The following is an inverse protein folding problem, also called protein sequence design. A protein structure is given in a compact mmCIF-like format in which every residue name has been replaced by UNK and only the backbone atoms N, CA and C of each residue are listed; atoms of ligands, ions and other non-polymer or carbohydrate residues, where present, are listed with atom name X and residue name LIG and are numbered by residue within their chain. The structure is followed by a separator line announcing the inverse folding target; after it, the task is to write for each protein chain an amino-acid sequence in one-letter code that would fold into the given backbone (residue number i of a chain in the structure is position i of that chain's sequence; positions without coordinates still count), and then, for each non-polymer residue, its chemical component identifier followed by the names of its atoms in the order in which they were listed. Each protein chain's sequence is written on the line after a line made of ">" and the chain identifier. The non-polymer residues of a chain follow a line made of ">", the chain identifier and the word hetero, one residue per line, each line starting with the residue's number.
data_IF_949267845487
#
_entry.id   IF_949267845487
#
_cell.length_a   1.000
_cell.length_b   1.000
_cell.length_c   1.000
_cell.angle_alpha   90.00
_cell.angle_beta   90.00
_cell.angle_gamma   90.00
#
_symmetry.space_group_name_H-M   'P 1'
#
loop_
_entity.id
_entity.type
_entity.pdbx_description
1 polymer ?
#
# COMPACT_ATOMS: atom_id res chain seq x y z
N UNK A 1 26.94 -10.22 -4.28
CA UNK A 1 26.42 -10.26 -2.97
C UNK A 1 27.63 -9.24 -2.02
N UNK A 2 26.93 -8.43 -1.37
CA UNK A 2 27.93 -7.42 -0.40
C UNK A 2 27.25 -8.08 0.71
N UNK A 3 28.23 -8.03 2.21
CA UNK A 3 28.63 -8.85 3.12
C UNK A 3 28.86 -7.24 4.38
N UNK A 4 29.35 -6.01 3.51
CA UNK A 4 29.77 -4.90 4.59
C UNK A 4 29.29 -3.31 3.90
N UNK A 5 29.27 -2.29 4.21
CA UNK A 5 28.78 -1.36 4.15
C UNK A 5 30.19 -0.32 4.10
N UNK A 6 29.76 0.70 3.50
CA UNK A 6 30.17 2.31 3.73
C UNK A 6 29.15 3.16 4.14
N UNK A 7 29.58 3.63 5.20
CA UNK A 7 28.84 5.02 5.63
C UNK A 7 29.04 6.37 4.85
N UNK A 8 28.22 6.92 4.40
CA UNK A 8 28.53 7.80 3.43
C UNK A 8 28.17 8.99 4.13
N UNK A 9 27.16 8.80 4.89
CA UNK A 9 26.18 10.05 5.89
C UNK A 9 25.76 9.51 6.88
N UNK A 10 25.53 10.28 8.35
CA UNK A 10 25.58 9.83 9.34
C UNK A 10 24.67 11.07 9.89
N UNK A 11 23.31 10.50 10.23
CA UNK A 11 22.79 11.74 10.86
C UNK A 11 22.00 11.15 12.29
N UNK A 12 22.24 12.11 12.64
CA UNK A 12 21.37 11.50 14.41
C UNK A 12 20.02 12.35 14.57
N UNK A 13 19.19 11.18 14.57
CA UNK A 13 17.60 11.71 15.32
C UNK A 13 17.28 11.78 16.63
N UNK A 14 16.55 12.69 17.13
CA UNK A 14 16.58 12.74 18.71
C UNK A 14 15.35 12.20 18.93
N UNK A 15 14.47 11.23 18.19
CA UNK A 15 12.92 10.59 18.24
C UNK A 15 12.91 9.73 17.14
N UNK A 16 13.74 8.65 16.74
CA UNK A 16 13.51 7.76 15.93
C UNK A 16 12.63 6.37 16.23
N UNK A 17 12.18 5.83 17.33
CA UNK A 17 11.60 5.29 17.62
C UNK A 17 9.56 5.15 17.25
N UNK A 18 9.41 6.70 17.07
CA UNK A 18 7.89 7.01 16.97
C UNK A 18 7.70 7.41 15.47
N UNK A 19 9.08 7.91 14.92
CA UNK A 19 8.60 8.29 13.30
C UNK A 19 8.76 7.18 12.28
N UNK A 20 8.09 7.33 10.87
CA UNK A 20 7.97 6.56 9.98
C UNK A 20 8.65 7.35 9.22
N UNK A 21 8.85 6.46 8.34
CA UNK A 21 9.77 6.78 7.16
C UNK A 21 9.57 6.00 5.61
N UNK A 22 9.09 6.70 4.56
CA UNK A 22 8.90 6.58 3.18
C UNK A 22 9.59 7.06 2.10
N UNK A 23 9.58 6.68 0.69
CA UNK A 23 9.93 7.00 -0.37
C UNK A 23 8.97 7.94 -1.19
N UNK A 24 9.49 9.07 -1.16
CA UNK A 24 8.24 9.99 -2.02
C UNK A 24 9.03 10.42 -3.64
N UNK A 25 9.05 10.06 -4.53
CA UNK A 25 9.71 10.23 -5.75
C UNK A 25 10.92 10.38 -6.12
N UNK A 26 11.54 8.90 -4.78
CA UNK A 26 13.47 8.91 -4.46
C UNK A 26 13.90 9.71 -3.97
N UNK A 27 12.71 10.54 -2.83
CA UNK A 27 13.43 11.28 -1.82
C UNK A 27 12.90 11.04 -0.81
N UNK A 28 12.78 11.64 0.68
CA UNK A 28 12.27 10.76 1.76
C UNK A 28 11.19 11.56 2.64
N UNK A 29 10.26 10.98 2.71
CA UNK A 29 9.30 11.84 3.67
C UNK A 29 9.84 11.03 5.24
N UNK A 30 9.24 11.74 6.33
CA UNK A 30 9.60 11.14 7.97
C UNK A 30 8.35 11.99 8.41
N UNK A 31 7.57 11.11 8.77
CA UNK A 31 6.14 11.74 9.83
C UNK A 31 6.30 11.24 11.18
N UNK A 32 5.56 11.76 12.01
CA UNK A 32 4.90 10.86 13.21
C UNK A 32 3.62 11.88 13.62
N UNK A 33 2.77 11.75 14.58
CA UNK A 33 2.08 12.53 14.87
C UNK A 33 1.95 14.15 14.76
N UNK A 34 2.77 14.53 14.61
CA UNK A 34 2.98 16.38 15.12
C UNK A 34 3.14 16.76 13.42
N UNK A 35 3.61 15.78 12.51
CA UNK A 35 3.76 16.41 11.31
C UNK A 35 4.68 15.55 10.48
N UNK A 36 4.77 16.56 9.38
CA UNK A 36 5.26 15.41 7.81
C UNK A 36 6.50 16.40 7.35
N UNK A 37 7.89 16.09 6.89
CA UNK A 37 9.09 15.93 6.31
C UNK A 37 9.45 15.80 5.30
N UNK A 38 9.68 16.31 4.14
CA UNK A 38 10.04 16.20 3.03
C UNK A 38 11.33 16.84 2.57
N UNK A 39 12.67 15.71 2.47
CA UNK A 39 13.81 15.98 2.46
C UNK A 39 14.60 15.15 1.06
N UNK A 40 15.60 15.95 1.06
CA UNK A 40 16.24 15.18 -0.19
C UNK A 40 17.67 14.18 0.20
N UNK A 41 18.01 13.17 -0.29
CA UNK A 41 18.89 12.60 -0.32
C UNK A 41 20.20 13.09 0.55
N UNK A 42 20.86 14.58 0.55
CA UNK A 42 21.31 15.15 1.13
C UNK A 42 21.07 15.27 2.42
N UNK A 43 19.86 14.80 2.98
CA UNK A 43 19.19 15.60 3.99
C UNK A 43 18.18 16.83 4.25
N UNK A 44 18.54 17.93 2.98
CA UNK A 44 18.07 19.12 3.19
C UNK A 44 16.99 18.92 2.49
N UNK A 45 16.25 20.24 3.72
CA UNK A 45 14.62 19.60 3.78
C UNK A 45 14.21 20.86 2.59
N UNK A 46 13.10 19.99 2.04
CA UNK A 46 12.32 20.63 0.85
C UNK A 46 11.00 21.17 1.28
N UNK A 47 10.16 20.35 2.05
CA UNK A 47 9.52 21.33 2.97
C UNK A 47 8.96 20.69 4.45
N UNK A 48 7.90 20.95 5.26
CA UNK A 48 7.20 20.66 6.03
C UNK A 48 5.81 20.97 6.49
N UNK A 49 5.18 19.93 7.29
CA UNK A 49 3.91 20.39 7.83
C UNK A 49 3.58 19.67 8.63
N UNK A 50 3.01 20.67 10.11
CA UNK A 50 2.63 20.61 10.89
C UNK A 50 1.21 19.80 10.75
N UNK A 51 0.89 19.26 12.20
CA UNK A 51 -0.60 18.73 12.44
C UNK A 51 -0.57 18.20 13.61
N UNK A 52 -2.21 17.74 14.14
CA UNK A 52 -2.13 16.92 15.16
C UNK A 52 -2.56 15.61 14.16
N UNK A 53 -2.39 14.28 14.66
CA UNK A 53 -2.79 13.49 14.15
C UNK A 53 -2.40 12.07 15.30
N UNK A 54 -3.55 11.44 15.41
CA UNK A 54 -3.55 10.47 16.81
C UNK A 54 -2.93 8.94 15.64
N UNK A 55 -3.21 8.88 14.68
CA UNK A 55 -2.57 7.73 13.99
C UNK A 55 -2.34 8.02 12.28
N UNK A 56 -1.03 9.13 12.09
CA UNK A 56 -1.01 9.07 10.28
C UNK A 56 -0.54 8.21 9.84
N UNK A 57 -1.45 8.01 8.64
CA UNK A 57 -1.50 7.48 7.34
C UNK A 57 -0.92 8.04 6.28
N UNK A 58 -0.39 7.29 5.29
CA UNK A 58 0.15 7.88 3.85
C UNK A 58 -0.68 6.81 2.83
N UNK A 59 -0.91 7.46 1.65
CA UNK A 59 -1.20 7.40 0.51
C UNK A 59 -0.65 7.94 -0.55
N UNK A 60 0.29 7.25 -1.54
CA UNK A 60 1.01 7.58 -2.56
C UNK A 60 0.83 7.62 -3.76
N UNK A 61 0.63 8.17 -4.50
CA UNK A 61 0.77 8.11 -6.29
C UNK A 61 1.33 9.07 -6.84
N UNK A 62 2.38 8.60 -7.81
CA UNK A 62 3.33 9.49 -8.29
C UNK A 62 3.59 10.92 -8.07
N UNK A 63 3.17 12.01 -7.84
CA UNK A 63 3.58 12.99 -7.85
C UNK A 63 2.71 13.67 -6.71
N UNK A 64 1.53 12.65 -5.96
CA UNK A 64 0.78 13.71 -5.16
C UNK A 64 1.23 12.28 -3.99
N UNK A 65 1.10 12.89 -2.68
CA UNK A 65 1.17 12.19 -1.40
C UNK A 65 -0.67 12.65 -0.51
N UNK A 66 -0.71 12.13 -0.27
CA UNK A 66 -1.95 11.81 1.22
C UNK A 66 -1.86 11.52 2.29
N UNK A 67 -1.57 12.45 3.19
CA UNK A 67 -1.42 12.38 4.81
C UNK A 67 -2.61 12.57 5.69
N UNK A 68 -3.35 11.35 6.13
CA UNK A 68 -4.69 11.54 7.22
C UNK A 68 -4.17 10.51 8.49
N UNK A 69 -5.16 11.16 9.07
CA UNK A 69 -5.70 10.93 10.60
C UNK A 69 -6.37 9.55 10.46
N UNK A 70 -5.92 8.05 10.44
CA UNK A 70 -6.96 6.87 10.88
C UNK A 70 -7.68 7.05 12.06
N UNK A 71 -9.01 7.39 11.95
CA UNK A 71 -9.76 7.39 13.06
C UNK A 71 -10.64 8.70 13.22
N UNK A 72 -9.19 9.96 12.36
CA UNK A 72 -9.86 10.69 12.82
C UNK A 72 -10.73 11.81 11.28
N UNK A 73 -10.19 13.09 11.51
CA UNK A 73 -10.81 13.42 10.11
C UNK A 73 -10.38 14.26 8.92
N UNK A 74 -8.65 14.24 9.40
CA UNK A 74 -7.65 15.09 8.78
C UNK A 74 -7.11 14.52 7.28
N UNK A 75 -7.31 15.64 6.44
CA UNK A 75 -6.34 14.70 5.31
C UNK A 75 -5.53 16.23 4.60
N UNK A 76 -4.06 16.09 4.80
CA UNK A 76 -3.29 16.81 3.69
C UNK A 76 -2.96 16.29 2.88
N UNK A 77 -3.27 16.64 1.38
CA UNK A 77 -2.67 16.59 0.22
C UNK A 77 -1.63 17.30 -0.36
N UNK A 78 -0.61 16.92 -0.52
CA UNK A 78 1.02 17.03 -0.54
C UNK A 78 1.43 16.95 -1.93
N UNK A 79 1.95 17.44 -2.48
CA UNK A 79 3.44 17.60 -3.58
C UNK A 79 4.52 17.94 -3.87
N UNK A 80 4.90 17.64 -4.16
CA UNK A 80 6.62 17.88 -4.56
C UNK A 80 7.58 19.37 -3.72
N UNK A 81 5.77 20.24 -3.97
CA UNK A 81 6.81 21.86 -3.38
C UNK A 81 5.84 21.90 -2.11
N UNK A 82 5.21 20.96 -1.45
CA UNK A 82 4.11 21.15 -0.17
C UNK A 82 3.04 21.02 -0.30
N UNK A 83 2.06 21.36 0.41
CA UNK A 83 0.47 21.63 0.62
C UNK A 83 -0.04 22.15 -0.38
N UNK A 84 -0.77 20.75 -0.76
CA UNK A 84 -1.89 21.55 -2.00
C UNK A 84 -3.17 22.06 -0.90
N UNK A 85 -3.50 21.12 -0.57
CA UNK A 85 -5.30 21.05 0.07
C UNK A 85 -5.04 20.43 1.56
N UNK A 86 -5.79 20.80 2.44
CA UNK A 86 -6.18 20.81 3.59
C UNK A 86 -8.14 19.94 3.70
N UNK A 87 -8.18 18.74 4.19
CA UNK A 87 -9.26 18.19 3.77
C UNK A 87 -9.85 17.92 5.27
N UNK A 88 -11.19 18.27 5.78
CA UNK A 88 -11.37 17.79 6.89
C UNK A 88 -12.69 17.12 6.52
N UNK A 89 -12.94 16.06 7.03
CA UNK A 89 -13.98 15.20 7.05
C UNK A 89 -15.35 15.04 8.05
N UNK A 90 -16.57 14.56 7.49
CA UNK A 90 -17.72 14.88 9.04
C UNK A 90 -17.78 13.60 9.80
N UNK A 91 -17.40 12.55 9.08
CA UNK A 91 -16.71 10.93 10.30
C UNK A 91 -15.55 10.44 9.98
N UNK A 92 -15.20 9.60 10.54
CA UNK A 92 -14.47 9.32 11.18
C UNK A 92 -13.70 8.54 10.12
N UNK A 93 -12.33 8.71 9.15
CA UNK A 93 -12.15 8.43 8.18
C UNK A 93 -10.94 6.93 8.70
N UNK A 94 -11.54 5.33 7.62
CA UNK A 94 -11.14 4.30 7.71
C UNK A 94 -9.68 4.42 6.91
N UNK A 95 -9.75 4.77 5.25
CA UNK A 95 -9.06 4.96 4.61
C UNK A 95 -9.14 5.91 3.59
N UNK A 96 -7.46 6.25 3.08
CA UNK A 96 -7.46 6.76 2.17
C UNK A 96 -6.83 6.70 0.59
N UNK A 97 -7.30 6.42 -0.58
CA UNK A 97 -6.67 6.40 -1.59
C UNK A 97 -6.24 7.45 -2.73
N UNK A 98 -5.29 8.43 -2.86
CA UNK A 98 -4.70 9.56 -3.80
C UNK A 98 -4.38 8.79 -5.19
N UNK A 99 -4.88 9.56 -6.13
CA UNK A 99 -4.85 9.68 -7.67
C UNK A 99 -3.83 10.66 -8.11
N UNK A 100 -3.42 10.39 -8.85
CA UNK A 100 -1.67 11.03 -9.94
C UNK A 100 -2.27 12.27 -10.00
N UNK A 101 -3.53 13.32 -10.29
CA UNK A 101 -4.15 14.18 -9.91
C UNK A 101 -4.21 14.99 -8.59
N UNK A 102 -4.27 14.40 -7.37
CA UNK A 102 -4.42 14.94 -6.18
C UNK A 102 -6.20 14.95 -5.88
N UNK A 103 -6.53 13.94 -6.74
CA UNK A 103 -7.71 13.21 -6.53
C UNK A 103 -7.97 12.35 -5.34
N UNK A 104 -8.64 12.45 -3.87
CA UNK A 104 -8.64 11.72 -3.31
C UNK A 104 -9.51 10.93 -3.29
N UNK A 105 -9.98 9.69 -3.07
CA UNK A 105 -10.98 8.59 -2.63
C UNK A 105 -10.84 8.55 -0.77
N UNK A 106 -11.67 8.69 -0.15
CA UNK A 106 -12.17 8.46 1.52
C UNK A 106 -12.85 7.45 1.66
N UNK A 107 -12.68 6.63 2.38
CA UNK A 107 -13.99 5.58 3.30
C UNK A 107 -14.31 6.20 4.38
N UNK A 108 -14.94 6.30 4.77
CA UNK A 108 -15.41 7.04 6.24
C UNK A 108 -16.59 6.06 7.05
N UNK A 109 -16.38 5.54 7.92
CA UNK A 109 -16.85 4.73 8.64
C UNK A 109 -17.51 5.16 10.22
N UNK A 110 -19.20 5.15 10.48
CA UNK A 110 -19.56 5.83 11.26
C UNK A 110 -21.04 4.61 11.81
N UNK A 111 -21.33 4.23 12.94
CA UNK A 111 -22.04 3.08 13.14
C UNK A 111 -22.35 2.35 12.24
N UNK A 112 -23.11 1.85 11.82
CA UNK A 112 -23.67 0.85 11.21
C UNK A 112 -23.66 1.83 9.61
N UNK A 113 -23.04 2.66 8.74
CA UNK A 113 -22.96 3.53 7.52
C UNK A 113 -21.57 3.54 7.61
N UNK A 114 -21.59 3.19 5.93
CA UNK A 114 -19.55 3.42 5.54
C UNK A 114 -19.77 4.29 4.09
N UNK A 115 -19.56 5.21 4.31
CA UNK A 115 -19.50 6.70 3.09
C UNK A 115 -18.03 6.61 2.49
N UNK A 116 -18.19 6.11 1.17
CA UNK A 116 -16.72 6.60 0.31
C UNK A 116 -17.70 7.78 -0.57
N UNK A 117 -16.81 8.77 -0.92
CA UNK A 117 -16.34 10.34 -1.24
C UNK A 117 -15.50 10.77 -1.81
N UNK A 118 -15.76 11.14 -3.20
CA UNK A 118 -14.09 11.27 -3.57
C UNK A 118 -14.10 12.85 -3.63
N UNK A 119 -12.92 13.73 -3.31
CA UNK A 119 -12.87 14.80 -3.59
C UNK A 119 -11.92 14.88 -4.64
N UNK A 120 -11.86 16.66 -5.26
CA UNK A 120 -10.54 16.95 -5.97
C UNK A 120 -9.57 17.82 -5.63
N UNK A 121 -8.13 17.82 -5.92
CA UNK A 121 -7.05 18.77 -5.20
C UNK A 121 -7.81 19.94 -4.57
N UNK A 122 -8.32 19.98 -4.72
CA UNK A 122 -8.84 21.66 -4.21
C UNK A 122 -10.23 21.96 -3.09
N UNK A 123 -10.34 19.88 -2.70
CA UNK A 123 -11.55 19.71 -1.76
C UNK A 123 -12.73 19.73 -2.12
N UNK A 124 -13.30 19.86 -3.78
CA UNK A 124 -14.42 20.19 -3.96
C UNK A 124 -15.33 18.44 -4.41
N UNK A 125 -16.40 17.65 -3.51
CA UNK A 125 -16.99 16.54 -3.16
C UNK A 125 -17.27 16.60 -5.15
N UNK A 126 -16.50 15.19 -5.72
CA UNK A 126 -17.16 14.71 -6.60
C UNK A 126 -18.03 13.65 -7.25
N UNK A 127 -18.18 12.48 -5.97
CA UNK A 127 -18.79 11.77 -6.07
C UNK A 127 -18.99 10.78 -4.43
N UNK A 128 -20.08 10.21 -4.15
CA UNK A 128 -20.58 10.24 -2.52
C UNK A 128 -21.11 9.15 -3.09
N UNK A 129 -20.95 7.81 -1.85
CA UNK A 129 -21.70 6.52 -1.96
C UNK A 129 -22.21 6.19 -0.53
N UNK A 130 -23.02 5.77 -0.15
CA UNK A 130 -23.04 4.86 1.38
C UNK A 130 -23.26 3.32 1.10
N UNK A 131 -22.93 3.08 1.89
CA UNK A 131 -22.64 1.16 2.59
C UNK A 131 -23.43 1.48 3.70
N UNK A 132 -24.58 0.41 3.57
CA UNK A 132 -25.33 0.32 5.00
C UNK A 132 -25.22 -1.19 5.58
N UNK A 133 -24.17 -1.03 6.39
CA UNK A 133 -23.82 -2.61 7.23
C UNK A 133 -24.81 -3.49 7.46
N UNK A 134 -26.12 -3.64 7.39
CA UNK A 134 -26.86 -4.59 7.19
C UNK A 134 -26.45 -6.06 6.71
N UNK A 135 -26.75 -6.69 7.34
CA UNK A 135 -26.82 -8.57 6.78
C UNK A 135 -25.13 -8.95 6.63
N UNK A 136 -24.47 -8.71 7.64
CA UNK A 136 -23.21 -8.83 7.51
C UNK A 136 -22.63 -8.72 6.29
N UNK A 137 -22.52 -7.54 5.38
CA UNK A 137 -21.66 -6.91 4.39
C UNK A 137 -20.70 -5.90 4.96
N UNK A 138 -19.62 -5.37 4.88
CA UNK A 138 -18.70 -4.58 5.38
C UNK A 138 -17.75 -4.49 4.20
N UNK A 139 -17.81 -2.75 3.91
CA UNK A 139 -16.07 -2.42 3.18
C UNK A 139 -15.04 -2.46 4.24
N UNK A 140 -13.90 -3.06 3.64
CA UNK A 140 -12.91 -3.08 4.38
C UNK A 140 -12.03 -2.40 3.79
N UNK A 141 -11.80 -1.87 2.40
CA UNK A 141 -11.00 -1.43 1.18
C UNK A 141 -11.98 -0.59 0.30
N UNK A 142 -10.97 0.32 -0.12
CA UNK A 142 -11.15 1.02 -1.70
C UNK A 142 -9.91 0.86 -1.86
N UNK A 143 -9.75 1.31 -3.56
CA UNK A 143 -8.80 1.52 -4.06
C UNK A 143 -9.21 2.17 -5.65
N UNK A 144 -8.47 3.39 -5.69
CA UNK A 144 -8.71 4.35 -7.04
C UNK A 144 -7.65 4.45 -8.03
N UNK A 145 -7.59 4.70 -8.86
CA UNK A 145 -7.35 4.29 -10.53
C UNK A 145 -6.18 5.70 -10.27
N UNK A 146 -4.99 5.29 -11.17
CA UNK A 146 -4.03 6.33 -11.04
C UNK A 146 -4.68 7.97 -11.49
N UNK A 147 -5.69 7.57 -13.12
CA UNK A 147 -6.30 8.66 -13.72
C UNK A 147 -7.64 9.20 -12.66
N UNK A 148 -7.76 8.82 -11.21
CA UNK A 148 -9.07 9.09 -10.79
C UNK A 148 -10.30 8.59 -11.28
N UNK A 149 -10.54 7.80 -11.99
CA UNK A 149 -11.52 7.78 -13.01
C UNK A 149 -12.52 6.50 -12.49
N UNK A 150 -11.90 5.30 -11.78
CA UNK A 150 -12.19 4.55 -11.37
C UNK A 150 -12.11 4.18 -9.88
N UNK A 151 -13.29 3.54 -9.26
CA UNK A 151 -13.05 3.43 -7.64
C UNK A 151 -13.59 1.42 -7.87
N UNK A 152 -12.31 0.95 -7.12
CA UNK A 152 -12.90 -0.36 -6.53
C UNK A 152 -13.19 -0.15 -4.74
N UNK A 153 -14.34 -0.85 -4.86
CA UNK A 153 -14.79 -1.00 -3.09
C UNK A 153 -14.41 -3.01 -2.98
N UNK A 154 -13.45 -2.80 -1.78
CA UNK A 154 -13.63 -4.67 -1.47
C UNK A 154 -14.70 -4.75 0.06
N UNK A 155 -15.77 -5.39 -0.80
CA UNK A 155 -16.77 -5.79 0.82
C UNK A 155 -16.38 -7.23 1.08
N UNK A 156 -16.28 -7.16 2.55
CA UNK A 156 -16.66 -8.50 3.27
C UNK A 156 -17.99 -9.10 3.46
N UNK A 157 -18.17 -10.45 2.68
CA UNK A 157 -19.22 -10.66 3.47
C UNK A 157 -19.43 -12.06 4.32
N UNK A 158 -20.19 -11.88 5.18
CA UNK A 158 -20.11 -12.72 6.53
C UNK A 158 -21.63 -13.31 6.64
N UNK A 159 -22.04 -14.21 6.23
CA UNK A 159 -23.53 -15.42 6.24
C UNK A 159 -23.26 -16.35 7.29
N UNK A 160 -23.77 -16.57 7.57
CA UNK A 160 -24.28 -17.88 8.29
C UNK A 160 -22.48 -19.00 8.71
N UNK A 161 -21.46 -18.16 9.39
CA UNK A 161 -20.34 -18.42 9.66
C UNK A 161 -19.60 -18.66 8.04
N UNK A 162 -19.94 -18.49 7.20
CA UNK A 162 -19.09 -18.37 5.83
C UNK A 162 -18.48 -17.07 5.50
N UNK A 163 -17.16 -16.55 4.85
CA UNK A 163 -17.01 -15.64 4.60
C UNK A 163 -16.75 -15.67 2.99
N UNK A 164 -17.18 -14.28 2.10
CA UNK A 164 -17.10 -14.14 1.01
C UNK A 164 -16.27 -13.02 0.75
N UNK A 165 -15.92 -12.78 -0.46
CA UNK A 165 -15.32 -11.36 -0.84
C UNK A 165 -16.36 -10.77 -1.95
N UNK A 166 -16.78 -9.57 -2.15
CA UNK A 166 -16.96 -9.03 -3.25
C UNK A 166 -16.48 -8.07 -3.73
N UNK A 167 -16.08 -7.57 -4.50
CA UNK A 167 -15.29 -6.38 -5.45
C UNK A 167 -16.09 -5.70 -6.32
N UNK A 168 -16.57 -4.76 -6.12
CA UNK A 168 -17.01 -3.77 -7.26
C UNK A 168 -16.53 -2.39 -7.15
N UNK A 169 -16.28 -2.12 -9.04
CA UNK A 169 -16.11 -1.07 -9.54
C UNK A 169 -17.22 -0.08 -9.69
N UNK A 170 -16.45 0.94 -9.80
CA UNK A 170 -17.22 2.27 -10.05
C UNK A 170 -16.93 3.03 -11.05
N UNK A 171 -17.16 3.51 -12.46
CA UNK A 171 -16.75 4.61 -13.18
C UNK A 171 -17.30 5.87 -13.09
N UNK A 172 -16.46 6.94 -12.94
CA UNK A 172 -17.30 8.32 -12.93
C UNK A 172 -16.73 9.20 -14.40
N UNK A 173 -16.33 8.47 -15.39
CA UNK A 173 -16.24 8.84 -16.61
C UNK A 173 -17.83 8.77 -17.01
N UNK A 174 -17.63 8.95 -18.73
CA UNK A 174 -18.99 8.95 -19.83
C UNK A 174 -19.35 7.72 -19.72
N UNK A 175 -18.37 6.39 -19.51
CA UNK A 175 -19.31 4.95 -19.51
C UNK A 175 -20.26 4.83 -18.20
N UNK A 176 -19.52 4.79 -16.81
CA UNK A 176 -19.98 5.16 -16.06
C UNK A 176 -21.60 5.52 -15.46
N UNK A 177 -21.27 6.97 -16.48
CA UNK A 177 -22.95 8.01 -16.45
C UNK A 177 -24.12 6.81 -16.80
N UNK A 178 -23.97 6.02 -17.60
CA UNK A 178 -25.12 4.98 -18.12
C UNK A 178 -25.67 3.87 -17.27
N UNK A 179 -24.60 3.84 -16.29
CA UNK A 179 -25.05 2.71 -15.63
C UNK A 179 -25.17 2.56 -13.62
N UNK A 180 -26.10 1.88 -13.14
CA UNK A 180 -26.95 2.38 -11.90
C UNK A 180 -25.57 2.66 -10.90
N UNK A 181 -25.92 3.94 -10.08
CA UNK A 181 -24.81 4.16 -9.38
C UNK A 181 -23.66 4.29 -9.86
N UNK A 182 -23.01 5.02 -11.16
CA UNK A 182 -21.91 3.89 -12.14
C UNK A 182 -21.08 2.68 -11.85
N UNK A 183 -21.47 1.78 -10.95
CA UNK A 183 -21.33 0.25 -11.13
C UNK A 183 -21.40 -0.20 -12.78
N UNK A 184 -19.52 -0.57 -12.87
CA UNK A 184 -19.41 -1.24 -13.96
C UNK A 184 -19.12 -2.22 -13.89
N UNK A 185 -19.14 -2.91 -13.06
CA UNK A 185 -18.48 -4.69 -12.45
C UNK A 185 -18.42 -4.86 -10.95
N UNK A 186 -19.42 -6.26 -10.77
CA UNK A 186 -19.22 -6.42 -9.68
C UNK A 186 -19.48 -7.89 -9.74
N UNK A 187 -17.98 -8.62 -8.36
CA UNK A 187 -17.26 -9.76 -8.38
C UNK A 187 -17.61 -10.20 -7.29
N UNK A 188 -17.89 -11.34 -7.22
CA UNK A 188 -17.83 -12.05 -5.81
C UNK A 188 -16.97 -13.48 -5.78
N UNK A 189 -16.60 -13.77 -4.63
CA UNK A 189 -15.49 -14.74 -3.93
C UNK A 189 -15.46 -15.57 -3.32
N UNK A 190 -16.69 -17.08 -2.97
CA UNK A 190 -16.70 -17.52 -2.09
C UNK A 190 -15.70 -17.92 -0.98
N UNK A 191 -15.73 -18.12 -0.27
CA UNK A 191 -14.63 -18.67 1.15
C UNK A 191 -12.92 -17.92 0.54
N UNK A 192 -13.38 -17.07 0.52
CA UNK A 192 -11.58 -15.71 0.42
C UNK A 192 -11.98 -14.49 1.02
N UNK A 193 -11.09 -14.29 1.59
CA UNK A 193 -11.00 -13.15 2.45
C UNK A 193 -9.71 -12.33 1.71
N UNK A 194 -10.55 -11.07 0.70
CA UNK A 194 -9.68 -10.18 0.19
C UNK A 194 -9.12 -9.64 1.31
N UNK A 195 -8.27 -9.08 2.01
CA UNK A 195 -7.50 -8.26 2.57
C UNK A 195 -7.29 -6.65 2.24
N UNK A 196 -6.73 -6.61 1.27
CA UNK A 196 -6.44 -5.37 0.40
C UNK A 196 -6.77 -5.04 -0.91
N UNK A 197 -6.69 -3.89 -1.37
CA UNK A 197 -6.98 -3.59 -3.38
C UNK A 197 -6.09 -2.84 -3.33
N UNK A 198 -5.60 -2.55 -3.96
CA UNK A 198 -4.82 -1.41 -4.76
C UNK A 198 -4.88 -1.31 -6.33
N UNK A 199 -4.96 0.03 -7.15
CA UNK A 199 -4.59 0.03 -7.93
C UNK A 199 -2.77 0.32 -8.45
N UNK A 200 -2.14 -0.10 -9.06
CA UNK A 200 -0.94 -0.57 -9.83
C UNK A 200 -1.05 0.29 -11.34
N UNK A 201 -1.51 0.97 -11.60
CA UNK A 201 -1.99 1.66 -13.22
C UNK A 201 -3.32 2.13 -13.19
N UNK A 202 -3.45 2.94 -14.29
CA UNK A 202 -4.92 3.43 -14.39
C UNK A 202 -5.40 2.96 -14.73
N UNK A 203 -5.76 1.42 -15.71
CA UNK A 203 -6.34 0.35 -16.35
C UNK A 203 -5.83 -0.97 -15.37
N UNK A 204 -5.49 -1.32 -14.06
CA UNK A 204 -5.00 -2.28 -13.57
C UNK A 204 -4.99 -2.39 -11.79
N UNK A 205 -5.85 -3.13 -11.31
CA UNK A 205 -5.70 -3.32 -9.93
C UNK A 205 -5.82 -4.83 -9.60
N UNK A 206 -5.07 -4.84 -8.28
CA UNK A 206 -4.82 -6.03 -7.39
C UNK A 206 -4.91 -6.36 -6.52
N UNK A 207 -5.93 -7.73 -5.87
CA UNK A 207 -6.61 -7.73 -5.09
C UNK A 207 -5.73 -9.05 -4.33
N UNK A 208 -5.03 -8.62 -3.22
CA UNK A 208 -4.86 -9.83 -2.08
C UNK A 208 -5.66 -10.12 -1.25
N UNK A 209 -5.60 -11.82 -1.33
CA UNK A 209 -6.14 -12.43 -0.06
C UNK A 209 -5.03 -13.40 0.37
N UNK A 210 -6.16 -14.03 1.35
CA UNK A 210 -5.48 -15.20 2.86
C UNK A 210 -4.92 -16.18 1.67
N UNK A 211 -5.47 -16.89 0.66
CA UNK A 211 -5.22 -18.05 -0.22
C UNK A 211 -4.77 -17.66 -1.53
N UNK A 212 -4.47 -16.60 -2.29
CA UNK A 212 -4.24 -15.77 -3.68
C UNK A 212 -4.29 -14.45 -3.62
N UNK A 213 -4.27 -14.16 -5.11
CA UNK A 213 -4.41 -13.08 -5.59
C UNK A 213 -4.85 -12.90 -6.93
N UNK A 214 -5.91 -11.69 -7.18
CA UNK A 214 -6.36 -11.26 -8.06
C UNK A 214 -5.85 -10.30 -8.75
N UNK A 215 -5.75 -10.11 -10.32
CA UNK A 215 -5.37 -9.09 -11.05
C UNK A 215 -6.70 -8.71 -11.95
N UNK A 216 -7.44 -7.18 -11.66
CA UNK A 216 -8.42 -6.98 -12.64
C UNK A 216 -7.74 -6.08 -13.61
N UNK A 217 -8.26 -6.29 -15.08
CA UNK A 217 -7.54 -5.19 -15.68
C UNK A 217 -9.16 -4.68 -16.67
N UNK A 218 -9.45 -3.23 -16.52
CA UNK A 218 -10.00 -2.65 -18.35
C UNK A 218 -9.64 -0.93 -17.71
N UNK A 219 -9.77 -0.20 -18.62
CA UNK A 219 -9.69 1.17 -19.19
C UNK A 219 -11.16 1.83 -18.33
N UNK A 220 -12.41 1.01 -18.67
CA UNK A 220 -13.34 1.40 -18.46
C UNK A 220 -14.25 0.67 -17.72
N UNK A 221 -14.31 -0.80 -18.20
CA UNK A 221 -14.90 -1.62 -17.15
C UNK A 221 -14.07 -2.82 -16.54
N UNK A 222 -13.54 -2.62 -15.69
CA UNK A 222 -12.74 -4.13 -15.34
C UNK A 222 -13.23 -5.07 -14.81
N UNK A 223 -12.17 -6.49 -15.46
CA UNK A 223 -12.67 -7.35 -15.40
C UNK A 223 -11.12 -8.46 -14.65
N UNK A 224 -11.64 -9.40 -14.79
CA UNK A 224 -10.72 -10.49 -13.68
C UNK A 224 -9.93 -10.66 -14.99
N UNK A 225 -8.88 -10.72 -15.03
CA UNK A 225 -7.22 -10.83 -15.47
C UNK A 225 -6.73 -12.45 -15.09
N UNK A 226 -6.68 -12.12 -14.37
CA UNK A 226 -5.56 -13.53 -13.22
C UNK A 226 -6.13 -13.77 -12.39
N UNK A 227 -5.94 -15.23 -11.74
CA UNK A 227 -6.11 -15.64 -10.62
C UNK A 227 -4.90 -16.42 -10.21
N UNK A 228 -4.37 -16.23 -9.45
CA UNK A 228 -3.24 -17.06 -8.95
C UNK A 228 -3.83 -17.76 -7.10
N UNK A 229 -4.20 -18.97 -7.11
CA UNK A 229 -3.72 -19.81 -6.03
C UNK A 229 -2.81 -20.04 -5.58
N UNK A 230 -2.72 -20.16 -4.41
CA UNK A 230 -1.21 -19.84 -3.63
C UNK A 230 -1.29 -21.68 -3.13
N UNK A 231 -0.42 -22.65 -3.44
CA UNK A 231 -0.23 -24.30 -3.02
C UNK A 231 -0.07 -23.97 -1.70
N UNK A 232 0.62 -23.21 -0.75
CA UNK A 232 1.09 -23.13 0.54
C UNK A 232 0.27 -22.44 1.40
N UNK A 233 0.09 -22.50 2.78
CA UNK A 233 -0.23 -21.32 3.95
C UNK A 233 0.69 -20.58 3.61
N UNK A 234 0.41 -19.42 3.28
CA UNK A 234 0.99 -18.27 3.61
C UNK A 234 1.19 -17.62 4.93
N UNK A 235 2.52 -16.91 4.85
CA UNK A 235 2.37 -16.21 6.58
C UNK A 235 2.41 -14.54 6.37
N UNK A 236 2.87 -14.16 5.02
CA UNK A 236 2.83 -12.92 4.64
C UNK A 236 2.49 -12.83 2.94
N UNK A 237 1.71 -11.97 2.73
CA UNK A 237 1.38 -11.56 1.37
C UNK A 237 1.97 -9.75 1.01
N UNK A 238 2.78 -9.58 0.32
CA UNK A 238 3.27 -8.30 0.02
C UNK A 238 3.24 -7.68 -1.28
N UNK A 239 2.78 -6.37 -2.22
CA UNK A 239 2.85 -6.19 -3.21
C UNK A 239 4.00 -4.66 -3.34
N UNK A 240 3.82 -4.75 -5.01
CA UNK A 240 4.34 -3.12 -4.98
C UNK A 240 3.14 -3.18 -6.82
N UNK A 241 3.61 -2.19 -7.26
CA UNK A 241 2.97 -2.01 -8.73
C UNK A 241 3.16 -3.02 -9.92
N UNK A 242 4.13 -4.00 -9.68
CA UNK A 242 4.29 -5.19 -10.52
C UNK A 242 4.77 -6.30 -10.36
N UNK A 243 4.41 -6.74 -8.94
CA UNK A 243 4.69 -8.09 -8.33
C UNK A 243 3.95 -8.39 -6.98
N UNK A 244 3.98 -9.54 -6.66
CA UNK A 244 3.54 -9.77 -5.63
C UNK A 244 4.35 -11.06 -4.91
N UNK A 245 4.81 -11.04 -3.30
CA UNK A 245 5.64 -11.91 -2.94
C UNK A 245 5.18 -12.25 -2.10
N UNK A 246 5.11 -13.74 -1.66
CA UNK A 246 4.61 -14.24 -0.25
C UNK A 246 5.79 -14.88 0.66
N UNK A 247 5.75 -15.21 1.72
CA UNK A 247 6.11 -15.89 2.61
C UNK A 247 5.58 -17.35 2.72
N UNK A 248 6.23 -18.57 3.36
CA UNK A 248 5.57 -19.81 4.01
C UNK A 248 6.84 -20.06 4.51
N UNK A 249 6.50 -21.32 5.49
CA UNK A 249 7.24 -21.98 6.15
C UNK A 249 8.03 -22.95 5.11
N UNK A 250 9.57 -23.13 5.16
CA UNK A 250 10.25 -23.90 4.98
C UNK A 250 10.33 -25.32 4.81
N UNK A 251 9.56 -26.24 4.37
CA UNK A 251 9.60 -27.59 4.90
C UNK A 251 10.70 -28.68 4.94
N UNK A 252 11.68 -28.19 4.12
CA UNK A 252 13.02 -28.75 4.76
C UNK A 252 13.63 -28.31 5.92
N UNK A 253 13.61 -27.23 6.17
CA UNK A 253 14.41 -26.80 7.12
C UNK A 253 13.18 -25.42 8.32
N UNK A 254 13.20 -26.34 9.15
CA UNK A 254 12.43 -25.54 10.79
C UNK A 254 13.08 -24.07 11.16
N UNK A 255 12.68 -23.48 11.45
CA UNK A 255 12.40 -21.70 11.38
C UNK A 255 13.09 -21.37 10.01
N UNK A 256 13.22 -21.69 9.04
CA UNK A 256 13.57 -20.51 7.91
C UNK A 256 12.16 -20.53 6.88
N UNK A 257 12.15 -19.37 6.17
CA UNK A 257 10.63 -19.13 5.38
C UNK A 257 11.53 -18.91 4.26
N UNK A 258 10.60 -19.47 2.95
CA UNK A 258 10.23 -19.51 1.68
C UNK A 258 10.19 -18.33 1.39
N UNK A 259 11.14 -17.64 0.45
CA UNK A 259 10.44 -16.20 0.12
C UNK A 259 10.28 -16.70 -1.64
N UNK A 260 8.54 -16.59 -2.25
CA UNK A 260 7.94 -15.97 -3.76
C UNK A 260 7.78 -15.44 -4.22
N UNK A 261 8.25 -14.98 -5.46
CA UNK A 261 7.23 -13.75 -5.84
C UNK A 261 7.03 -14.23 -7.31
N UNK A 262 5.67 -13.56 -7.48
CA UNK A 262 5.44 -13.57 -8.83
C UNK A 262 4.80 -12.20 -9.57
N UNK A 263 5.04 -12.30 -10.61
CA UNK A 263 4.74 -11.09 -11.84
C UNK A 263 2.76 -11.17 -11.64
N UNK A 264 2.47 -9.92 -12.74
CA UNK A 264 0.96 -10.01 -12.47
C UNK A 264 0.38 -10.82 -13.43
N UNK A 265 1.19 -11.26 -14.25
CA UNK A 265 1.14 -12.77 -15.15
C UNK A 265 0.57 -13.92 -14.49
N UNK A 266 1.02 -14.01 -12.85
CA UNK A 266 0.97 -15.05 -12.53
C UNK A 266 2.41 -16.25 -12.42
N UNK A 267 3.70 -15.42 -13.23
CA UNK A 267 4.54 -16.40 -12.98
C UNK A 267 5.57 -16.47 -12.20
N UNK A 268 6.06 -17.30 -11.34
CA UNK A 268 7.35 -17.03 -10.77
C UNK A 268 8.38 -16.06 -11.20
N UNK A 269 8.50 -15.31 -10.79
CA UNK A 269 10.31 -14.55 -11.25
C UNK A 269 11.45 -14.84 -9.75
N UNK A 270 10.85 -15.18 -8.92
CA UNK A 270 11.60 -15.36 -7.88
C UNK A 270 11.19 -16.32 -6.57
N UNK A 271 12.58 -17.02 -6.21
CA UNK A 271 12.46 -18.39 -5.03
C UNK A 271 13.36 -17.68 -4.34
N UNK A 272 14.07 -17.56 -3.34
CA UNK A 272 14.78 -17.85 -2.29
C UNK A 272 14.23 -17.97 -0.76
N UNK A 273 15.50 -18.91 -0.23
CA UNK A 273 15.41 -19.11 1.45
C UNK A 273 15.70 -17.82 2.37
N UNK A 274 14.97 -17.76 3.34
CA UNK A 274 15.72 -16.83 4.39
C UNK A 274 15.44 -17.17 5.82
N UNK A 275 16.56 -17.41 6.55
CA UNK A 275 16.69 -17.60 7.81
C UNK A 275 16.67 -16.88 8.85
N UNK A 276 16.26 -15.53 8.57
CA UNK A 276 15.70 -14.72 9.57
C UNK A 276 14.51 -14.35 9.90
N UNK A 277 13.82 -14.90 11.16
CA UNK A 277 12.94 -14.52 11.70
C UNK A 277 12.45 -13.55 12.08
N UNK A 278 11.94 -12.89 10.21
CA UNK A 278 11.51 -11.25 10.35
C UNK A 278 10.50 -10.88 10.90
N UNK A 279 10.47 -9.99 11.59
CA UNK A 279 9.39 -8.73 11.46
C UNK A 279 8.59 -8.51 10.33
N UNK A 280 9.87 -7.60 9.37
CA UNK A 280 8.80 -7.29 8.10
C UNK A 280 9.53 -7.58 6.95
N UNK A 281 9.10 -7.92 5.85
CA UNK A 281 9.17 -8.22 4.04
C UNK A 281 8.77 -7.30 3.94
N UNK A 282 9.15 -6.61 2.88
CA UNK A 282 8.35 -5.30 1.89
C UNK A 282 9.74 -5.71 0.66
N UNK A 283 8.89 -4.56 -0.56
CA UNK A 283 9.47 -4.42 -1.50
C UNK A 283 9.89 -2.96 -1.50
N UNK A 284 11.38 -2.69 -1.63
CA UNK A 284 11.91 -1.64 -2.10
C UNK A 284 12.09 -1.04 -3.60
N UNK A 285 11.90 0.48 -3.63
CA UNK A 285 11.98 0.81 -4.75
C UNK A 285 12.43 0.27 -6.56
N UNK A 286 13.15 -0.23 -6.08
CA UNK A 286 14.15 -0.99 -7.50
C UNK A 286 13.53 -2.24 -7.80
N UNK A 287 12.32 -2.80 -7.59
CA UNK A 287 11.69 -3.70 -7.09
C UNK A 287 12.55 -4.96 -6.43
N UNK A 288 13.49 -4.57 -5.58
CA UNK A 288 14.55 -5.83 -4.36
C UNK A 288 13.14 -6.13 -3.48
N UNK A 289 13.58 -7.30 -2.76
CA UNK A 289 13.17 -7.63 -1.53
C UNK A 289 13.89 -7.37 -0.26
N UNK A 290 13.52 -7.06 0.47
CA UNK A 290 13.93 -6.39 1.98
C UNK A 290 13.48 -7.61 3.05
N UNK A 291 14.10 -8.30 3.05
CA UNK A 291 14.05 -9.09 4.68
C UNK A 291 14.47 -8.20 6.01
N UNK A 292 14.22 -8.27 6.88
CA UNK A 292 14.29 -7.82 8.27
C UNK A 292 13.88 -8.15 9.20
N UNK A 293 14.84 -8.00 10.49
CA UNK A 293 14.09 -8.09 12.33
C UNK A 293 15.03 -6.99 12.49
N UNK A 294 15.19 -6.98 13.77
CA UNK A 294 15.28 -5.74 14.23
C UNK A 294 16.97 -5.28 14.49
N UNK A 295 17.71 -6.26 14.04
CA UNK A 295 19.02 -6.23 13.77
C UNK A 295 19.66 -6.66 12.76
N UNK A 296 18.67 -7.90 11.72
CA UNK A 296 19.27 -8.39 10.37
C UNK A 296 18.49 -7.99 9.44
N UNK A 297 19.36 -7.87 8.27
CA UNK A 297 18.53 -7.33 6.81
C UNK A 297 19.07 -8.61 6.24
N UNK A 298 18.37 -8.76 4.80
CA UNK A 298 18.90 -9.41 3.47
C UNK A 298 18.07 -8.96 2.56
N UNK A 299 18.93 -8.01 1.49
CA UNK A 299 18.27 -7.58 0.43
C UNK A 299 18.38 -8.65 -0.72
N UNK A 300 17.30 -8.78 -1.98
CA UNK A 300 17.44 -9.94 -2.93
C UNK A 300 17.04 -9.20 -3.80
N UNK A 301 17.67 -9.27 -5.31
CA UNK A 301 16.69 -8.71 -6.31
C UNK A 301 15.80 -9.90 -6.70
N UNK A 302 14.88 -9.20 -8.33
CA UNK A 302 14.06 -10.09 -8.47
C UNK A 302 14.50 -10.98 -9.76
N UNK A 303 15.95 -11.43 -9.54
CA UNK A 303 16.38 -12.59 -10.03
C UNK A 303 17.23 -13.05 -9.37
N UNK A 304 16.38 -13.34 -7.85
CA UNK A 304 16.95 -14.61 -6.88
C UNK A 304 18.16 -14.41 -6.21
N UNK A 305 18.99 -13.56 -6.45
CA UNK A 305 20.02 -12.69 -6.00
C UNK A 305 20.14 -12.23 -4.75
N UNK A 306 20.82 -12.95 -3.77
CA UNK A 306 20.92 -12.05 -2.34
C UNK A 306 21.80 -11.35 -2.78
N UNK A 307 21.72 -9.60 -3.03
CA UNK A 307 22.58 -8.61 -2.91
C UNK A 307 23.55 -8.46 -1.63
N UNK A 308 22.42 -8.49 -0.63
CA UNK A 308 22.85 -7.90 0.49
C UNK A 308 22.29 -8.75 1.99
N UNK A 309 23.39 -8.67 3.06
CA UNK A 309 23.21 -9.62 4.00
C UNK A 309 24.07 -8.88 4.88
N UNK A 310 23.55 -8.21 6.42
CA UNK A 310 24.18 -7.84 7.39
C UNK A 310 23.37 -8.04 8.95
N UNK A 311 24.17 -7.69 9.56
CA UNK A 311 23.62 -7.95 10.96
C UNK A 311 24.28 -6.39 11.89
N UNK A 312 23.63 -6.03 12.11
CA UNK A 312 23.96 -4.59 12.44
C UNK A 312 24.28 -4.52 14.16
N UNK A 313 24.72 -3.42 14.86
CA UNK A 313 25.04 -3.71 16.21
C UNK A 313 24.07 -2.65 17.23
N UNK A 314 23.06 -1.74 16.11
CA UNK A 314 22.07 -1.11 16.57
C UNK A 314 20.37 -0.70 16.02
N UNK A 315 19.01 -1.49 16.67
CA UNK A 315 18.29 -1.38 16.09
C UNK A 315 17.94 -1.06 14.53
N UNK A 316 17.50 -1.60 13.78
CA UNK A 316 16.97 -1.15 12.88
C UNK A 316 15.53 -1.02 12.63
N UNK A 317 14.61 0.24 11.98
CA UNK A 317 13.60 0.28 12.23
C UNK A 317 13.00 0.86 10.19
N UNK A 318 14.12 1.06 9.51
CA UNK A 318 13.58 1.09 8.09
C UNK A 318 14.59 1.12 7.44
N UNK A 319 14.30 0.81 6.27
CA UNK A 319 15.70 0.50 5.24
C UNK A 319 14.32 0.92 4.42
N UNK A 320 15.11 2.43 3.35
CA UNK A 320 14.55 2.86 2.19
C UNK A 320 16.20 2.57 0.73
N UNK A 321 15.67 2.73 -0.46
CA UNK A 321 16.34 2.66 -1.84
C UNK A 321 17.09 4.15 -1.80
N UNK A 322 18.30 4.33 -2.19
CA UNK A 322 19.30 5.33 -2.27
C UNK A 322 18.97 6.01 -3.16
N UNK A 323 20.28 7.01 -3.52
CA UNK A 323 20.03 7.31 -4.68
C UNK A 323 20.45 6.83 -6.18
N UNK A 324 21.24 5.53 -6.01
CA UNK A 324 21.67 4.29 -6.98
C UNK A 324 21.01 2.92 -6.44
N UNK A 325 21.26 2.23 -7.41
CA UNK A 325 21.37 0.33 -6.86
C UNK A 325 21.98 -0.09 -5.94
N UNK A 326 23.21 0.57 -5.92
CA UNK A 326 23.79 0.52 -4.69
C UNK A 326 24.14 1.22 -3.24
N UNK A 327 22.97 2.05 -3.03
CA UNK A 327 22.62 2.70 -2.12
C UNK A 327 21.61 2.81 -1.22
N UNK A 328 21.60 2.81 0.15
CA UNK A 328 20.21 2.73 0.69
C UNK A 328 20.18 3.38 1.63
N UNK A 329 19.21 3.73 2.42
CA UNK A 329 19.19 4.72 4.27
C UNK A 329 18.64 3.89 4.77
N UNK A 330 19.65 3.29 5.98
CA UNK A 330 19.22 2.49 7.00
C UNK A 330 18.64 3.65 8.55
N UNK A 331 17.45 3.50 8.81
CA UNK A 331 16.91 4.13 9.88
C UNK A 331 16.85 3.01 11.43
#
# INVERSE_FOLDING_TARGET
>A
SYDSYEIRNKIEQQDSGSAKYETFLGKTVEYNNDGIVYRDLDNELIWNQSFEMSTPMLSICESYLAIYDQGGTSIYIMTTTGLSKKIETSTPISTVCVANQGTVAVLMKEDNVSTVRLYDRKGNELANGEFYVEKGSFPIDIALSYDAQKLAVDMLDVKEGKVSSTVSFYNFGSVGQNEIDNNVGTYSYADMFISEISYVASDRMVALSDTGFLVFEGTQKPALKRQVDFDQEVQSVFCNNKYVGITYANAKKEGNWHIKVYDLNGNTVMENDTAIAYNKIEFLDRNEVCVRDDYNCEIYTIHSIRKFAYTFDQTLYKILSGADATSYTFV
#
